data_IF_147844090239
#
_entry.id   IF_147844090239
#
_cell.length_a   1.000
_cell.length_b   1.000
_cell.length_c   1.000
_cell.angle_alpha   90.00
_cell.angle_beta   90.00
_cell.angle_gamma   90.00
#
_symmetry.space_group_name_H-M   'P 1'
#
loop_
_entity.id
_entity.type
_entity.pdbx_description
1 polymer ?
#
# COMPACT_ATOMS: atom_id res chain seq x y z
N UNK A 1 -18.48 14.63 -3.83
CA UNK A 1 -17.60 13.81 -4.91
C UNK A 1 -17.14 12.49 -3.70
N UNK A 2 -18.01 11.58 -4.60
CA UNK A 2 -18.18 9.94 -3.25
C UNK A 2 -16.85 9.86 -2.89
N UNK A 3 -16.70 9.62 -1.54
CA UNK A 3 -15.59 8.87 -0.82
C UNK A 3 -16.16 7.47 -1.03
N UNK A 4 -14.69 7.29 -1.87
CA UNK A 4 -14.44 5.38 -1.95
C UNK A 4 -13.78 5.16 -0.80
N UNK A 5 -14.48 4.29 -0.08
CA UNK A 5 -14.09 3.67 1.39
C UNK A 5 -12.28 3.36 1.18
N UNK A 6 -11.63 4.39 1.60
CA UNK A 6 -10.39 4.32 1.58
C UNK A 6 -9.64 2.37 2.20
N UNK A 7 -9.63 1.86 0.62
CA UNK A 7 -9.10 0.67 1.39
C UNK A 7 -7.05 0.52 2.34
N UNK A 8 -7.31 -0.13 3.11
CA UNK A 8 -5.61 0.02 3.95
C UNK A 8 -5.26 -0.61 2.88
N UNK A 9 -3.99 -0.47 2.89
CA UNK A 9 -3.10 -1.23 2.22
C UNK A 9 -1.40 -1.54 2.75
N UNK A 10 -1.64 -2.34 3.99
CA UNK A 10 -0.24 -3.03 4.92
C UNK A 10 1.01 -3.79 4.12
N UNK A 11 2.03 -3.15 3.73
CA UNK A 11 2.91 -3.94 2.79
C UNK A 11 4.00 -4.53 3.93
N UNK A 12 4.41 -5.52 4.16
CA UNK A 12 5.48 -5.86 4.94
C UNK A 12 5.95 -6.22 4.00
N UNK A 13 7.48 -5.92 3.86
CA UNK A 13 8.61 -6.11 3.14
C UNK A 13 9.49 -7.24 4.10
N UNK A 14 9.48 -8.64 3.88
CA UNK A 14 10.56 -9.45 4.51
C UNK A 14 11.94 -9.66 3.57
N UNK A 15 13.10 -9.30 3.77
CA UNK A 15 13.93 -9.41 2.45
C UNK A 15 15.02 -8.48 2.35
N UNK A 16 16.04 -8.45 1.13
CA UNK A 16 16.94 -7.33 0.74
C UNK A 16 16.14 -6.08 -0.11
N UNK A 17 16.80 -4.82 -0.10
CA UNK A 17 16.40 -3.80 -0.45
C UNK A 17 15.41 -3.85 -1.60
N UNK A 18 15.75 -4.76 -2.63
CA UNK A 18 15.08 -5.39 -3.72
C UNK A 18 13.68 -5.47 -3.41
N UNK A 19 12.94 -5.76 -2.05
CA UNK A 19 11.62 -6.09 -2.17
C UNK A 19 10.60 -4.60 -1.64
N UNK A 20 11.85 -3.82 -1.00
CA UNK A 20 11.03 -2.61 -1.16
C UNK A 20 10.84 -1.71 -2.40
N UNK A 21 11.66 -1.56 -3.12
CA UNK A 21 11.13 -0.76 -4.26
C UNK A 21 9.87 -1.67 -5.48
N UNK A 22 9.57 -2.72 -5.07
CA UNK A 22 8.59 -3.90 -5.77
C UNK A 22 7.82 -3.58 -4.84
N UNK A 23 7.31 -3.09 -3.33
CA UNK A 23 6.56 -2.78 -2.63
C UNK A 23 6.13 -1.90 -3.24
N UNK A 24 7.07 -0.57 -3.28
CA UNK A 24 6.50 0.94 -3.55
C UNK A 24 5.77 0.62 -4.97
N UNK A 25 6.40 -0.05 -5.86
CA UNK A 25 5.54 -0.14 -7.13
C UNK A 25 4.06 -0.82 -6.65
N UNK A 26 4.25 -1.59 -5.68
CA UNK A 26 2.74 -2.44 -6.15
C UNK A 26 1.59 -1.00 -5.43
N UNK A 27 2.38 -0.15 -4.54
CA UNK A 27 1.56 0.61 -4.07
C UNK A 27 1.31 1.88 -5.06
N UNK A 28 1.80 2.35 -5.73
CA UNK A 28 1.74 3.53 -6.88
C UNK A 28 0.49 2.74 -7.69
N UNK A 29 0.20 1.35 -8.20
CA UNK A 29 -1.02 0.73 -8.97
C UNK A 29 -1.83 0.31 -8.22
N UNK A 30 -1.75 0.61 -6.59
CA UNK A 30 -3.45 0.31 -6.13
C UNK A 30 -3.66 1.73 -5.55
N UNK A 31 -2.77 2.80 -5.67
CA UNK A 31 -4.10 4.18 -5.50
C UNK A 31 -4.49 4.67 -6.06
N UNK A 32 -4.74 4.63 -7.61
CA UNK A 32 -5.95 4.23 -8.63
C UNK A 32 -7.29 4.13 -8.15
N UNK A 33 -6.93 2.86 -7.50
CA UNK A 33 -8.17 2.27 -6.86
C UNK A 33 -8.70 2.07 -5.47
N UNK A 34 -8.31 3.07 -4.65
CA UNK A 34 -8.91 3.56 -3.24
C UNK A 34 -7.45 3.29 -2.35
N UNK A 35 -6.34 2.17 -2.84
CA UNK A 35 -5.40 2.09 -1.68
C UNK A 35 -4.58 2.76 -1.00
N UNK A 36 -4.72 3.17 0.21
CA UNK A 36 -3.57 4.14 1.27
C UNK A 36 -2.82 3.25 1.71
N UNK A 37 -1.93 3.37 1.72
CA UNK A 37 -0.89 2.50 2.55
C UNK A 37 -0.89 3.31 3.84
N UNK A 38 -0.65 2.26 4.74
CA UNK A 38 -0.76 1.99 6.43
C UNK A 38 0.87 1.76 6.30
N UNK A 39 1.23 1.96 8.01
CA UNK A 39 2.20 1.49 8.34
C UNK A 39 2.16 0.44 9.49
N UNK A 40 1.02 0.11 9.72
CA UNK A 40 0.46 -0.94 10.75
C UNK A 40 -1.17 -1.12 10.25
N UNK A 41 -1.32 -2.65 10.03
CA UNK A 41 -2.15 -3.25 10.23
C UNK A 41 -3.64 -3.27 10.72
N UNK A 42 -3.19 -3.06 12.26
CA UNK A 42 -4.11 -2.27 13.43
C UNK A 42 -3.93 -0.94 13.29
N UNK A 43 -4.88 -0.34 13.04
CA UNK A 43 -5.08 1.30 13.66
C UNK A 43 -6.66 1.38 13.60
#
# INVERSE_FOLDING_TARGET
MSETPQKRLYIKTYGCQMNVYDSERMADVLRPLGYGIVSEPEG
#
